data_IF_311454897930
#
_entry.id   IF_311454897930
#
_cell.length_a   1.000
_cell.length_b   1.000
_cell.length_c   1.000
_cell.angle_alpha   90.00
_cell.angle_beta   90.00
_cell.angle_gamma   90.00
#
_symmetry.space_group_name_H-M   'P 1'
#
loop_
_entity.id
_entity.type
_entity.pdbx_description
1 polymer ?
#
# COMPACT_ATOMS: atom_id res chain seq x y z
N UNK A 1 27.74 2.63 1.34
CA UNK A 1 27.81 2.22 -0.17
C UNK A 1 27.12 2.25 -1.24
N UNK A 2 26.47 3.12 -0.73
CA UNK A 2 24.67 3.41 -1.36
C UNK A 2 24.59 4.54 -2.36
N UNK A 3 25.87 5.72 -1.56
CA UNK A 3 26.04 7.04 -2.67
C UNK A 3 26.59 6.73 -4.13
N UNK A 4 27.38 6.11 -4.06
CA UNK A 4 28.12 5.39 -5.44
C UNK A 4 27.29 4.62 -6.46
N UNK A 5 26.51 4.08 -5.89
CA UNK A 5 25.97 3.41 -6.72
C UNK A 5 24.62 3.73 -7.11
N UNK A 6 24.39 5.00 -6.83
CA UNK A 6 23.24 5.97 -7.47
C UNK A 6 24.06 7.06 -8.57
N UNK A 7 25.13 7.16 -8.19
CA UNK A 7 25.80 8.08 -9.27
C UNK A 7 25.62 7.20 -10.62
N UNK A 8 26.66 6.05 -10.38
CA UNK A 8 26.89 5.15 -11.79
C UNK A 8 25.63 4.91 -12.57
N UNK A 9 24.34 4.67 -11.30
CA UNK A 9 22.81 4.63 -12.07
C UNK A 9 22.92 5.63 -12.90
N UNK A 10 22.97 7.09 -12.87
CA UNK A 10 22.19 8.36 -12.73
C UNK A 10 22.99 8.62 -14.05
N UNK A 11 24.64 8.25 -14.09
CA UNK A 11 25.97 8.38 -15.26
C UNK A 11 25.64 7.45 -16.17
N UNK A 12 25.04 6.08 -16.34
CA UNK A 12 24.56 4.87 -16.96
C UNK A 12 22.85 5.75 -18.11
N UNK A 13 22.15 6.25 -17.08
CA UNK A 13 21.21 7.18 -17.66
C UNK A 13 21.58 8.14 -18.66
N UNK A 14 22.31 8.82 -18.31
CA UNK A 14 23.07 9.87 -18.72
C UNK A 14 23.74 9.15 -20.49
N UNK A 15 24.42 8.45 -19.74
CA UNK A 15 24.87 8.03 -21.29
C UNK A 15 24.06 6.97 -22.41
N UNK A 16 23.17 6.07 -21.49
CA UNK A 16 21.86 5.94 -22.67
C UNK A 16 20.96 6.70 -23.11
N UNK A 17 20.95 8.37 -22.58
CA UNK A 17 20.21 9.49 -23.31
C UNK A 17 20.85 10.54 -24.57
N UNK A 18 22.49 9.67 -24.45
CA UNK A 18 23.08 10.86 -25.37
C UNK A 18 23.47 9.83 -26.11
N UNK A 19 23.67 8.38 -25.84
CA UNK A 19 23.48 7.14 -26.93
C UNK A 19 21.83 7.48 -27.73
N UNK A 20 20.73 7.55 -26.91
CA UNK A 20 19.79 7.97 -28.00
C UNK A 20 19.68 9.10 -28.74
N UNK A 21 19.85 9.99 -28.34
CA UNK A 21 20.09 11.35 -28.84
C UNK A 21 20.93 11.21 -30.23
N UNK A 22 22.09 10.66 -29.90
CA UNK A 22 22.81 10.28 -31.39
C UNK A 22 22.29 9.51 -32.51
N UNK A 23 22.10 8.73 -32.24
CA UNK A 23 20.59 7.59 -32.70
C UNK A 23 19.95 8.07 -33.49
N UNK A 24 19.39 9.15 -32.95
CA UNK A 24 18.20 9.93 -33.33
C UNK A 24 18.24 10.79 -34.39
N UNK A 25 19.61 11.72 -34.02
CA UNK A 25 20.45 12.68 -34.55
C UNK A 25 20.62 12.11 -36.21
N UNK A 26 21.81 11.18 -36.21
CA UNK A 26 21.85 10.29 -37.30
C UNK A 26 20.94 9.48 -38.08
N UNK A 27 19.82 9.74 -37.69
CA UNK A 27 18.18 8.96 -38.01
C UNK A 27 17.66 9.74 -39.10
N UNK A 28 17.48 11.64 -37.99
CA UNK A 28 17.06 12.45 -39.17
C UNK A 28 18.15 13.21 -40.41
N UNK A 29 19.46 12.67 -40.16
CA UNK A 29 20.68 13.33 -41.27
C UNK A 29 20.22 12.33 -42.75
N UNK A 30 20.32 10.61 -42.37
CA UNK A 30 19.99 9.61 -43.16
C UNK A 30 18.34 10.11 -43.58
N UNK A 31 17.04 10.22 -43.15
CA UNK A 31 16.35 10.82 -43.67
C UNK A 31 15.92 12.02 -44.64
N UNK A 32 16.51 13.13 -44.27
CA UNK A 32 16.76 14.27 -45.13
C UNK A 32 17.64 14.06 -46.45
N UNK A 33 19.10 13.06 -46.19
CA UNK A 33 19.36 12.57 -47.39
C UNK A 33 18.66 11.45 -48.24
N UNK A 34 17.89 10.84 -47.96
CA UNK A 34 17.07 10.01 -48.45
C UNK A 34 15.61 10.67 -49.36
N UNK A 35 14.82 11.78 -48.25
CA UNK A 35 14.07 13.19 -49.32
C UNK A 35 14.52 13.27 -50.36
N UNK A 36 15.98 13.39 -50.37
CA UNK A 36 16.51 14.67 -51.73
C UNK A 36 16.50 13.43 -52.71
N UNK A 37 16.48 12.27 -52.77
CA UNK A 37 17.16 11.64 -53.46
C UNK A 37 16.22 10.64 -54.43
N UNK A 38 14.81 10.36 -53.91
CA UNK A 38 14.01 9.75 -54.16
C UNK A 38 12.53 10.40 -55.43
N UNK A 39 12.55 9.65 -56.35
CA UNK A 39 11.44 9.57 -57.34
C UNK A 39 10.60 8.04 -56.38
N UNK A 40 9.16 8.52 -56.43
CA UNK A 40 8.74 7.96 -55.97
C UNK A 40 8.50 6.34 -56.01
N UNK A 41 8.71 5.62 -55.68
CA UNK A 41 8.80 4.02 -55.65
C UNK A 41 8.24 3.40 -54.40
N UNK A 42 7.33 2.57 -54.39
CA UNK A 42 6.24 2.04 -53.31
C UNK A 42 7.09 0.90 -53.28
N UNK A 43 8.58 0.92 -52.54
CA UNK A 43 9.17 0.22 -51.46
C UNK A 43 9.76 0.72 -50.01
N UNK A 44 8.77 -0.05 -49.27
CA UNK A 44 8.72 0.21 -47.83
C UNK A 44 10.30 0.15 -47.39
N UNK A 45 10.67 1.20 -47.17
CA UNK A 45 12.33 1.18 -46.52
C UNK A 45 12.27 0.22 -45.29
N UNK A 46 13.45 -0.30 -45.14
CA UNK A 46 14.50 -0.94 -44.03
C UNK A 46 13.65 0.15 -43.01
N UNK A 47 13.84 1.25 -42.57
CA UNK A 47 13.68 1.82 -41.56
C UNK A 47 12.55 2.33 -40.66
N UNK A 48 11.24 2.29 -42.00
CA UNK A 48 10.02 1.99 -41.62
C UNK A 48 9.48 0.69 -40.83
N UNK A 49 10.39 -0.85 -41.17
CA UNK A 49 10.49 -1.65 -40.58
C UNK A 49 10.97 -1.43 -39.22
N UNK A 50 12.11 -0.81 -38.82
CA UNK A 50 12.71 -0.56 -37.42
C UNK A 50 12.11 0.27 -36.52
N UNK A 51 11.41 1.12 -37.17
CA UNK A 51 10.85 2.35 -36.41
C UNK A 51 9.28 1.23 -36.28
N UNK A 52 8.62 1.08 -36.69
CA UNK A 52 7.27 -0.08 -36.30
C UNK A 52 7.83 -1.19 -35.48
N UNK A 53 8.28 -1.69 -35.61
CA UNK A 53 9.43 -2.78 -34.16
C UNK A 53 9.89 -2.25 -33.23
N UNK A 54 10.41 -0.80 -33.23
CA UNK A 54 10.58 0.06 -31.69
C UNK A 54 9.88 0.40 -31.13
N UNK A 55 8.75 0.69 -31.92
CA UNK A 55 7.15 1.60 -31.13
C UNK A 55 6.83 0.59 -30.61
N UNK A 56 6.47 -0.85 -31.29
CA UNK A 56 6.07 -2.00 -30.70
C UNK A 56 6.84 -2.00 -28.90
N UNK A 57 8.04 -2.60 -29.39
CA UNK A 57 9.05 -2.72 -28.17
C UNK A 57 8.32 -1.75 -26.73
N UNK A 58 8.24 -0.13 -27.34
CA UNK A 58 8.55 0.89 -26.18
C UNK A 58 6.53 0.76 -26.18
N UNK A 59 5.73 0.63 -26.70
CA UNK A 59 4.65 0.48 -26.04
C UNK A 59 4.00 -0.77 -25.35
N UNK A 60 4.76 -2.16 -25.80
CA UNK A 60 4.62 -3.13 -24.86
C UNK A 60 5.46 -2.67 -23.08
N UNK A 61 6.57 -2.55 -23.70
CA UNK A 61 6.77 -1.65 -22.45
C UNK A 61 6.56 -0.94 -21.29
N UNK A 62 5.86 -0.11 -22.10
CA UNK A 62 4.68 0.93 -20.90
C UNK A 62 4.12 -0.07 -20.02
N UNK A 63 3.13 -1.02 -21.43
CA UNK A 63 2.09 -1.12 -20.46
C UNK A 63 2.24 -2.40 -19.71
N UNK A 64 3.13 -2.85 -19.92
CA UNK A 64 3.78 -3.53 -18.79
C UNK A 64 4.09 -3.07 -17.30
N UNK A 65 4.90 -1.77 -17.57
CA UNK A 65 5.53 -0.61 -16.53
C UNK A 65 4.42 -0.43 -15.55
N UNK A 66 3.28 0.09 -16.81
CA UNK A 66 1.84 1.08 -16.01
C UNK A 66 0.80 -0.05 -15.37
N UNK A 67 1.11 -1.56 -15.90
CA UNK A 67 0.31 -2.55 -15.32
C UNK A 67 0.45 -3.35 -14.34
N UNK A 68 2.01 -3.22 -14.17
CA UNK A 68 2.71 -3.56 -12.91
C UNK A 68 2.76 -2.41 -11.91
N UNK A 69 2.48 -1.15 -12.10
CA UNK A 69 2.86 0.10 -11.19
C UNK A 69 1.32 0.19 -10.36
N UNK A 70 0.14 -0.18 -11.06
CA UNK A 70 -0.98 -0.30 -10.73
C UNK A 70 -1.77 -1.51 -10.04
N UNK A 71 -1.36 -2.46 -10.06
CA UNK A 71 -1.14 -4.10 -9.55
C UNK A 71 -0.65 -3.98 -8.07
N UNK A 72 0.69 -3.16 -8.09
CA UNK A 72 1.38 -2.93 -7.15
C UNK A 72 0.44 -2.23 -5.88
N UNK A 73 0.01 -1.16 -6.40
CA UNK A 73 -0.68 -0.04 -5.54
C UNK A 73 -2.25 -0.66 -5.41
N UNK A 74 -2.70 -1.20 -6.04
CA UNK A 74 -3.71 -2.40 -5.91
C UNK A 74 -3.80 -3.12 -4.51
N UNK A 75 -1.89 -3.86 -4.68
CA UNK A 75 -2.06 -5.19 -3.71
C UNK A 75 -1.81 -4.43 -2.16
N UNK A 76 -1.61 -3.22 -2.74
CA UNK A 76 -0.81 -2.46 -1.14
C UNK A 76 -1.72 -2.05 -0.66
N UNK A 77 -3.25 -1.47 -0.96
CA UNK A 77 -4.56 -1.39 -0.83
C UNK A 77 -5.32 -2.27 -0.16
N UNK A 78 -5.15 -3.18 -0.37
CA UNK A 78 -5.89 -4.50 -0.10
C UNK A 78 -5.60 -4.96 1.21
N UNK A 79 -3.65 -4.96 1.23
CA UNK A 79 -3.25 -5.35 2.52
C UNK A 79 -3.71 -4.27 3.90
N UNK A 80 -3.63 -3.02 3.48
CA UNK A 80 -3.89 -2.23 4.46
C UNK A 80 -5.28 -2.34 4.81
N UNK A 81 -6.18 -2.82 3.91
CA UNK A 81 -7.77 -2.58 4.07
C UNK A 81 -7.87 -4.06 4.76
N UNK A 82 -7.08 -4.86 4.40
CA UNK A 82 -7.06 -6.63 5.03
C UNK A 82 -6.58 -6.36 6.76
N UNK A 83 -5.87 -5.73 6.93
CA UNK A 83 -5.76 -5.51 8.37
C UNK A 83 -6.52 -4.89 9.28
N UNK A 84 -7.20 -3.29 8.59
CA UNK A 84 -8.17 -2.81 9.29
C UNK A 84 -9.24 -3.80 9.78
N UNK A 85 -9.44 -4.43 8.56
CA UNK A 85 -11.01 -5.74 8.51
C UNK A 85 -10.69 -6.93 9.82
N UNK A 86 -9.28 -6.95 9.66
CA UNK A 86 -8.77 -8.15 10.47
C UNK A 86 -8.93 -7.63 12.20
N UNK A 87 -8.43 -6.12 12.46
CA UNK A 87 -9.07 -5.75 13.86
C UNK A 87 -10.46 -5.49 14.15
N UNK A 88 -11.54 -5.17 13.02
CA UNK A 88 -12.88 -4.91 13.10
C UNK A 88 -13.32 -6.27 13.73
N UNK A 89 -12.78 -7.03 13.01
CA UNK A 89 -13.45 -8.84 13.60
C UNK A 89 -12.66 -9.09 14.91
N UNK A 90 -11.42 -9.08 15.47
CA UNK A 90 -11.25 -8.95 16.52
C UNK A 90 -11.68 -8.50 17.51
N UNK A 91 -12.12 -6.66 17.55
CA UNK A 91 -13.31 -6.30 18.03
C UNK A 91 -14.44 -6.46 18.34
N UNK A 92 -15.10 -7.24 17.45
CA UNK A 92 -16.12 -7.93 18.13
C UNK A 92 -16.00 -9.17 18.29
N UNK A 93 -14.93 -10.02 18.36
CA UNK A 93 -14.83 -11.34 19.77
C UNK A 93 -14.73 -11.03 20.54
N UNK A 94 -14.31 -9.55 21.14
CA UNK A 94 -13.84 -9.01 22.26
C UNK A 94 -14.91 -8.79 22.79
N UNK A 95 -16.05 -8.17 22.14
CA UNK A 95 -17.40 -7.41 22.33
C UNK A 95 -18.13 -9.06 22.37
N UNK A 96 -18.16 -9.85 21.79
CA UNK A 96 -19.06 -10.98 22.07
C UNK A 96 -18.46 -11.41 23.24
N UNK A 97 -17.48 -11.65 23.85
CA UNK A 97 -16.94 -12.30 24.97
C UNK A 97 -17.48 -11.14 26.39
N UNK A 98 -17.33 -10.56 25.92
CA UNK A 98 -17.87 -9.16 27.16
C UNK A 98 -19.49 -9.37 27.71
N UNK A 99 -20.31 -9.28 26.04
CA UNK A 99 -21.72 -10.23 26.42
C UNK A 99 -22.61 -11.09 26.18
N UNK A 100 -21.55 -12.42 26.00
CA UNK A 100 -21.58 -13.75 26.17
C UNK A 100 -21.86 -14.39 27.48
N UNK A 101 -20.71 -13.98 28.21
CA UNK A 101 -19.91 -14.92 29.42
C UNK A 101 -20.47 -14.19 30.15
N UNK A 102 -20.50 -14.78 31.17
CA UNK A 102 -20.90 -15.09 32.81
C UNK A 102 -19.33 -14.16 33.57
N UNK A 103 -18.44 -14.83 33.17
CA UNK A 103 -16.97 -14.23 34.08
C UNK A 103 -16.06 -13.92 32.76
N UNK A 104 -15.03 -13.24 32.33
CA UNK A 104 -14.57 -12.97 31.79
C UNK A 104 -12.66 -13.34 32.33
N UNK A 105 -11.83 -13.65 31.61
CA UNK A 105 -10.36 -13.81 31.86
C UNK A 105 -9.86 -12.79 31.93
N UNK A 106 -9.04 -12.44 32.71
CA UNK A 106 -7.74 -11.32 32.25
C UNK A 106 -7.19 -11.57 31.05
N UNK A 107 -6.07 -12.73 31.11
CA UNK A 107 -5.34 -13.73 30.17
C UNK A 107 -5.78 -13.65 29.14
N UNK A 108 -7.16 -14.11 28.95
CA UNK A 108 -7.68 -14.12 27.75
C UNK A 108 -7.86 -12.67 27.21
N UNK A 109 -8.46 -12.27 27.60
CA UNK A 109 -8.89 -10.80 26.87
C UNK A 109 -7.27 -10.20 26.65
N UNK A 110 -6.75 -10.14 27.54
CA UNK A 110 -5.14 -9.82 27.04
C UNK A 110 -4.43 -10.20 25.85
N UNK A 111 -4.65 -11.66 25.58
CA UNK A 111 -3.75 -12.47 24.34
C UNK A 111 -4.92 -11.85 23.29
N UNK A 112 -6.06 -11.41 23.57
CA UNK A 112 -7.16 -10.64 22.04
C UNK A 112 -6.38 -9.22 21.98
N UNK A 113 -6.35 -8.59 22.89
CA UNK A 113 -5.17 -7.20 23.02
C UNK A 113 -4.00 -7.48 22.17
N UNK A 114 -2.67 -8.45 22.60
CA UNK A 114 -1.84 -8.56 21.87
C UNK A 114 -1.85 -8.87 20.75
N UNK A 115 -2.58 -9.66 19.89
CA UNK A 115 -3.30 -9.50 18.31
C UNK A 115 -3.41 -8.68 17.84
N UNK A 116 -4.33 -7.76 18.65
CA UNK A 116 -4.78 -6.26 18.27
C UNK A 116 -3.42 -5.17 18.38
N UNK A 117 -2.50 -5.44 18.79
CA UNK A 117 -1.16 -4.70 19.14
C UNK A 117 -0.38 -5.06 17.91
N UNK A 118 -0.22 -6.82 17.69
CA UNK A 118 0.28 -7.09 16.50
C UNK A 118 -0.32 -6.59 15.05
N UNK A 119 -1.45 -6.85 14.76
CA UNK A 119 -1.89 -5.90 13.66
C UNK A 119 -1.77 -4.43 13.58
N UNK A 120 -1.95 -4.08 14.24
CA UNK A 120 -1.29 -2.59 14.40
C UNK A 120 -0.13 -2.02 14.74
N UNK A 121 0.58 -2.75 15.17
CA UNK A 121 1.95 -2.46 14.28
C UNK A 121 2.66 -2.71 13.26
N UNK A 122 2.25 -4.14 12.32
CA UNK A 122 1.91 -4.31 11.05
C UNK A 122 1.87 -2.70 9.87
N UNK A 123 0.38 -2.94 10.61
CA UNK A 123 -0.45 -1.58 9.74
C UNK A 123 -0.08 -0.34 9.68
N UNK A 124 0.35 -0.24 10.64
CA UNK A 124 1.66 1.34 10.80
C UNK A 124 2.80 1.11 10.10
N UNK A 125 3.66 -0.17 10.11
CA UNK A 125 4.76 -0.19 9.58
C UNK A 125 4.38 0.00 8.44
N UNK A 126 3.33 -0.50 7.65
CA UNK A 126 3.07 -0.59 6.27
C UNK A 126 2.93 0.60 5.44
N UNK A 127 2.36 1.13 6.48
CA UNK A 127 1.85 2.98 6.54
C UNK A 127 3.36 3.38 6.06
N UNK A 128 4.48 3.31 7.51
CA UNK A 128 5.40 3.79 7.05
C UNK A 128 6.31 3.42 5.40
N UNK A 129 6.42 2.44 5.56
CA UNK A 129 7.16 1.53 4.03
C UNK A 129 6.99 2.52 3.09
N UNK A 130 5.15 2.49 3.05
CA UNK A 130 4.54 3.05 1.49
C UNK A 130 4.36 4.30 1.57
N UNK A 131 5.23 4.80 2.63
CA UNK A 131 5.22 6.68 2.58
C UNK A 131 3.79 7.15 2.63
N UNK A 132 2.78 6.80 3.25
CA UNK A 132 1.24 7.27 3.38
C UNK A 132 1.02 7.83 4.66
N UNK A 133 1.90 8.00 5.24
CA UNK A 133 2.43 8.65 6.30
C UNK A 133 1.74 9.92 6.60
N UNK A 134 1.92 10.78 5.40
CA UNK A 134 1.60 12.15 5.33
C UNK A 134 0.28 12.03 4.75
N UNK A 135 -0.81 11.21 4.67
CA UNK A 135 -1.81 11.02 3.87
C UNK A 135 -2.52 10.38 4.54
N UNK A 136 -2.16 9.44 5.56
CA UNK A 136 -3.21 8.52 6.44
C UNK A 136 -2.88 9.11 7.99
N UNK A 137 -3.52 10.15 9.12
CA UNK A 137 -3.08 9.80 10.56
C UNK A 137 -4.08 8.99 10.70
N UNK A 138 -3.71 8.20 11.59
CA UNK A 138 -4.16 6.56 12.57
C UNK A 138 -4.32 7.30 14.12
N UNK A 139 -5.44 6.91 14.67
CA UNK A 139 -5.42 7.35 16.08
C UNK A 139 -5.62 5.37 16.69
N UNK A 140 -5.40 4.49 15.47
CA UNK A 140 -6.33 3.20 15.79
C UNK A 140 -5.25 2.83 17.17
N UNK A 141 -3.95 3.09 17.88
CA UNK A 141 -3.25 2.86 18.65
C UNK A 141 -3.53 3.43 20.28
N UNK A 142 -4.04 4.52 20.54
CA UNK A 142 -4.63 5.43 20.51
C UNK A 142 -6.15 4.78 21.56
N UNK A 143 -7.08 4.55 20.50
CA UNK A 143 -8.60 3.82 20.64
C UNK A 143 -8.42 2.60 21.30
N UNK A 144 -7.07 1.19 20.97
CA UNK A 144 -7.12 0.29 21.19
C UNK A 144 -6.85 0.03 22.62
N UNK A 145 -5.94 1.43 23.21
CA UNK A 145 -5.46 1.29 24.58
C UNK A 145 -6.36 1.74 25.24
N UNK A 146 -6.93 2.69 24.73
CA UNK A 146 -7.98 2.79 25.66
C UNK A 146 -9.42 2.04 25.48
N UNK A 147 -9.02 1.21 25.00
CA UNK A 147 -10.37 -0.01 25.38
C UNK A 147 -9.77 -1.12 26.53
N UNK A 148 -8.37 -1.50 26.07
CA UNK A 148 -7.24 -2.74 26.86
C UNK A 148 -7.67 -1.86 28.23
N UNK A 149 -7.02 -0.52 28.55
CA UNK A 149 -7.45 -0.19 29.71
C UNK A 149 -8.84 -0.27 30.47
N UNK A 150 -10.09 -0.29 29.69
CA UNK A 150 -11.32 -0.25 30.27
C UNK A 150 -11.78 -2.26 30.29
N UNK A 151 -10.92 -3.05 29.67
CA UNK A 151 -11.65 -4.04 29.53
C UNK A 151 -10.69 -5.20 30.12
N UNK A 152 -9.73 -4.25 30.62
CA UNK A 152 -8.32 -5.44 31.84
C UNK A 152 -8.79 -4.74 33.39
N UNK A 153 -9.22 -3.69 33.36
CA UNK A 153 -10.13 -3.49 35.22
C UNK A 153 -10.37 -4.02 35.69
N UNK A 154 -9.75 -5.61 35.84
CA UNK A 154 -10.36 -6.31 36.97
C UNK A 154 -9.78 -6.31 38.10
N UNK A 155 -10.31 -6.29 39.24
CA UNK A 155 -10.00 -6.71 40.73
C UNK A 155 -9.01 -8.17 40.78
N UNK A 156 -9.21 -8.83 40.03
CA UNK A 156 -8.50 -10.24 40.37
C UNK A 156 -8.49 -10.99 38.79
N UNK A 157 -8.00 -12.35 39.03
CA UNK A 157 -7.85 -13.03 37.09
C UNK A 157 -8.83 -13.23 36.38
N UNK A 158 -10.20 -13.88 37.22
CA UNK A 158 -11.21 -13.23 36.90
C UNK A 158 -12.85 -12.34 36.94
N UNK A 159 -13.10 -11.68 36.39
CA UNK A 159 -14.32 -10.63 37.02
C UNK A 159 -15.30 -11.12 36.00
N UNK A 160 -16.70 -11.08 37.36
CA UNK A 160 -18.05 -11.58 36.15
C UNK A 160 -18.66 -9.67 35.52
N UNK A 161 -19.24 -10.53 34.56
CA UNK A 161 -19.59 -9.62 33.67
C UNK A 161 -20.64 -8.28 33.97
N UNK A 162 -21.47 -9.03 35.28
CA UNK A 162 -22.29 -8.32 35.74
C UNK A 162 -21.31 -7.00 37.13
N UNK A 163 -20.60 -6.85 36.79
CA UNK A 163 -19.78 -6.00 37.46
C UNK A 163 -18.37 -4.97 36.74
N UNK A 164 -18.28 -5.39 35.33
CA UNK A 164 -18.15 -4.99 34.54
C UNK A 164 -18.88 -3.63 33.90
N UNK A 165 -18.67 -2.27 33.32
CA UNK A 165 -19.26 -1.30 32.23
C UNK A 165 -19.28 -1.84 31.05
N UNK A 166 -19.79 -2.82 30.87
CA UNK A 166 -20.00 -3.30 29.54
C UNK A 166 -21.07 -2.13 28.90
N UNK A 167 -21.41 -1.48 28.93
CA UNK A 167 -22.08 -0.16 28.08
C UNK A 167 -20.77 0.43 27.62
N UNK A 168 -19.78 0.94 28.51
CA UNK A 168 -18.42 1.91 28.13
C UNK A 168 -17.94 0.92 27.61
N UNK A 169 -17.50 -0.30 27.90
CA UNK A 169 -16.42 -1.10 26.82
C UNK A 169 -17.30 -1.33 25.19
N UNK A 170 -18.49 -1.55 24.68
CA UNK A 170 -19.09 -1.65 23.79
C UNK A 170 -18.94 -0.37 22.90
N UNK A 171 -18.90 1.29 24.06
CA UNK A 171 -18.73 2.24 23.47
C UNK A 171 -17.34 2.44 22.45
N UNK A 172 -16.50 2.05 23.59
CA UNK A 172 -15.31 1.74 22.60
C UNK A 172 -14.61 1.26 21.89
N UNK A 173 -15.29 -0.43 21.82
CA UNK A 173 -15.32 -1.16 20.55
C UNK A 173 -16.15 -0.48 19.32
N UNK A 174 -16.91 0.38 18.98
CA UNK A 174 -17.78 0.86 18.50
C UNK A 174 -16.78 2.24 17.97
N UNK A 175 -16.01 3.13 19.03
CA UNK A 175 -15.00 4.34 18.56
C UNK A 175 -14.06 3.01 17.40
N UNK A 176 -13.24 2.15 17.57
CA UNK A 176 -12.50 1.65 17.00
C UNK A 176 -13.23 1.11 16.11
N UNK A 177 -13.86 0.75 15.30
CA UNK A 177 -14.86 0.02 14.52
C UNK A 177 -15.28 1.02 13.44
N UNK A 178 -15.37 2.59 14.61
CA UNK A 178 -15.99 3.91 13.21
C UNK A 178 -14.45 4.45 12.47
N UNK A 179 -13.32 3.93 13.43
CA UNK A 179 -12.26 4.89 13.32
C UNK A 179 -11.23 3.95 11.83
N UNK A 180 -11.42 2.18 11.86
CA UNK A 180 -10.98 1.15 10.70
C UNK A 180 -11.48 2.04 9.41
N UNK A 181 -12.97 1.92 9.66
CA UNK A 181 -13.90 1.95 8.60
C UNK A 181 -13.58 3.27 8.10
N UNK A 182 -13.45 4.74 8.63
CA UNK A 182 -13.44 5.84 8.08
C UNK A 182 -11.44 5.96 7.78
N UNK A 183 -10.98 5.25 8.00
CA UNK A 183 -9.82 4.81 7.57
C UNK A 183 -9.59 3.86 6.02
N UNK A 184 -10.48 2.76 6.00
CA UNK A 184 -10.96 2.02 5.08
C UNK A 184 -11.61 3.21 4.01
N UNK A 185 -12.08 3.57 4.09
CA UNK A 185 -12.57 5.16 2.90
C UNK A 185 -11.62 6.08 2.62
N UNK A 186 -10.33 6.29 3.83
CA UNK A 186 -9.59 7.11 3.14
C UNK A 186 -8.22 6.31 2.27
N UNK A 187 -8.16 4.96 3.19
CA UNK A 187 -7.05 4.25 2.12
C UNK A 187 -7.97 4.01 0.41
N UNK A 188 -9.35 4.02 0.27
CA UNK A 188 -9.78 4.00 -0.98
C UNK A 188 -9.60 5.02 -1.64
N UNK A 189 -9.50 6.16 -1.35
CA UNK A 189 -9.46 7.23 -1.87
C UNK A 189 -8.15 8.08 -2.51
N UNK A 190 -7.41 7.32 -1.34
CA UNK A 190 -5.57 7.57 -2.17
C UNK A 190 -5.53 7.04 -3.75
#
# INVERSE_FOLDING_TARGET
>A
MDKKMSIIKWLLLVLLTIAITFIFIHYIILFIGIMVKNNISYQVNAIDYISMITSAIVTIWVGWFISKKLTENRFQKEFLIGDLKEIERNIHEIEDIFETSTSVDIMHISSKFSTLYSIENRFSETISIMNLSKNISTNIREVITNLYEKATDFSGPNEYTNKLDIPEIKKRCNDIIIETRTLIIKINSI
#
